data_IF_837292103733
#
_entry.id   IF_837292103733
#
_cell.length_a   1.000
_cell.length_b   1.000
_cell.length_c   1.000
_cell.angle_alpha   90.00
_cell.angle_beta   90.00
_cell.angle_gamma   90.00
#
_symmetry.space_group_name_H-M   'P 1'
#
loop_
_entity.id
_entity.type
_entity.pdbx_description
1 polymer ?
#
# COMPACT_ATOMS: atom_id res chain seq x y z
N UNK A 1 -9.37 18.31 14.49
CA UNK A 1 -9.12 16.88 15.50
C UNK A 1 -8.13 15.97 14.77
N UNK A 2 -9.16 15.19 14.14
CA UNK A 2 -8.43 13.62 13.27
C UNK A 2 -7.39 13.85 12.91
N UNK A 3 -6.99 14.80 11.87
CA UNK A 3 -5.56 14.51 11.34
C UNK A 3 -4.26 15.03 12.09
N UNK A 4 -4.99 16.02 13.44
CA UNK A 4 -3.51 16.07 14.12
C UNK A 4 -3.15 15.08 14.98
N UNK A 5 -4.20 14.07 15.30
CA UNK A 5 -4.09 12.83 16.33
C UNK A 5 -3.23 11.83 15.18
N UNK A 6 -3.53 11.72 13.96
CA UNK A 6 -2.78 10.96 12.83
C UNK A 6 -1.42 11.49 12.76
N UNK A 7 -1.41 12.34 12.63
CA UNK A 7 0.12 12.79 12.26
C UNK A 7 0.74 12.59 13.58
N UNK A 8 0.18 13.21 15.13
CA UNK A 8 0.82 13.14 15.90
C UNK A 8 1.27 11.63 16.68
N UNK A 9 0.68 10.77 16.48
CA UNK A 9 0.53 9.07 16.24
C UNK A 9 1.60 8.30 15.66
N UNK A 10 1.65 9.10 14.24
CA UNK A 10 1.94 8.20 13.16
C UNK A 10 3.75 9.13 12.91
N UNK A 11 3.76 10.01 12.95
CA UNK A 11 5.31 10.62 12.99
C UNK A 11 6.14 9.93 13.65
N UNK A 12 5.77 9.16 14.77
CA UNK A 12 7.07 8.35 15.05
C UNK A 12 7.43 7.53 14.60
N UNK A 13 6.60 6.47 13.47
CA UNK A 13 6.65 5.76 12.99
C UNK A 13 7.54 5.23 12.04
N UNK A 14 7.80 6.50 11.29
CA UNK A 14 9.42 7.07 10.66
C UNK A 14 10.38 7.09 11.03
N UNK A 15 10.79 6.56 12.70
CA UNK A 15 11.75 6.62 13.24
C UNK A 15 11.65 5.27 13.56
N UNK A 16 12.85 4.03 13.63
CA UNK A 16 12.96 2.41 14.06
C UNK A 16 14.36 3.00 15.07
N UNK A 17 14.11 1.94 16.10
CA UNK A 17 15.25 1.54 16.95
C UNK A 17 16.54 0.68 16.93
N UNK A 18 17.75 0.80 16.45
CA UNK A 18 18.14 -0.29 16.18
C UNK A 18 18.89 -0.49 17.53
N UNK A 19 19.95 -1.32 17.98
CA UNK A 19 20.85 -2.30 18.61
C UNK A 19 21.83 -2.80 18.23
N UNK A 20 23.50 -1.92 18.28
CA UNK A 20 24.25 -2.59 18.17
C UNK A 20 24.79 -3.66 18.26
N UNK A 21 24.92 -5.38 18.37
CA UNK A 21 25.82 -5.78 18.97
C UNK A 21 27.29 -6.61 18.06
N UNK A 22 28.01 -6.93 18.74
CA UNK A 22 29.00 -7.29 18.55
C UNK A 22 29.19 -8.81 18.42
N UNK A 23 28.63 -9.60 16.86
CA UNK A 23 28.77 -10.67 16.57
C UNK A 23 30.09 -11.02 15.97
N UNK A 24 30.47 -12.16 17.08
CA UNK A 24 31.45 -13.02 16.81
C UNK A 24 30.71 -14.29 16.18
N UNK A 25 31.13 -14.47 14.51
CA UNK A 25 31.26 -15.59 14.10
C UNK A 25 31.49 -17.16 13.72
N UNK A 26 31.62 -17.72 14.87
CA UNK A 26 32.39 -18.62 15.55
C UNK A 26 31.88 -19.99 14.61
N UNK A 27 32.79 -20.77 13.93
CA UNK A 27 32.50 -21.97 13.19
C UNK A 27 32.10 -22.88 14.40
N UNK A 28 32.26 -23.19 15.21
CA UNK A 28 31.95 -24.31 16.72
C UNK A 28 30.61 -23.80 17.01
N UNK A 29 30.51 -22.68 17.03
CA UNK A 29 29.33 -22.32 17.66
C UNK A 29 28.04 -22.30 16.57
N UNK A 30 28.39 -21.98 15.16
CA UNK A 30 27.51 -22.42 13.89
C UNK A 30 27.04 -23.97 13.54
N UNK A 31 28.42 -24.61 14.12
CA UNK A 31 28.85 -25.68 13.11
C UNK A 31 28.79 -25.76 11.50
N UNK A 32 29.44 -24.82 11.14
CA UNK A 32 29.77 -24.45 9.48
C UNK A 32 31.26 -24.12 9.45
N UNK A 33 32.06 -24.29 8.67
CA UNK A 33 32.98 -23.43 8.08
C UNK A 33 32.99 -23.06 6.76
N UNK A 34 34.08 -22.10 6.35
CA UNK A 34 33.93 -21.20 4.83
C UNK A 34 34.03 -22.10 3.93
N UNK A 35 34.43 -23.44 4.22
CA UNK A 35 34.05 -24.49 2.94
C UNK A 35 32.64 -25.14 2.94
N UNK A 36 31.62 -25.20 4.02
CA UNK A 36 30.68 -25.49 3.79
C UNK A 36 29.72 -24.91 3.01
N UNK A 37 28.90 -26.08 2.24
CA UNK A 37 28.08 -25.50 1.00
C UNK A 37 26.65 -24.74 1.52
N UNK A 38 26.11 -24.11 0.18
CA UNK A 38 25.40 -22.65 0.57
C UNK A 38 24.11 -23.80 1.42
N UNK A 39 23.74 -24.91 1.60
CA UNK A 39 22.54 -25.72 2.18
C UNK A 39 22.86 -25.47 4.02
N UNK A 40 24.02 -25.93 4.06
CA UNK A 40 24.37 -25.60 5.48
C UNK A 40 24.54 -24.26 6.22
N UNK A 41 25.19 -23.14 5.08
CA UNK A 41 24.77 -22.21 5.73
C UNK A 41 23.77 -21.49 5.46
N UNK A 42 23.08 -21.73 4.78
CA UNK A 42 21.23 -21.49 4.97
C UNK A 42 20.64 -22.16 6.16
N UNK A 43 21.28 -23.35 6.53
CA UNK A 43 20.35 -23.95 8.12
C UNK A 43 21.30 -23.66 9.31
N UNK A 44 22.39 -23.28 9.34
CA UNK A 44 22.99 -22.64 10.61
C UNK A 44 22.36 -21.65 11.65
N UNK A 45 22.23 -22.23 12.86
CA UNK A 45 21.44 -21.36 13.79
C UNK A 45 21.94 -20.10 14.61
N UNK A 46 21.84 -19.32 13.01
CA UNK A 46 22.30 -17.55 13.30
C UNK A 46 21.43 -17.45 14.90
N UNK A 47 20.81 -17.48 15.14
CA UNK A 47 20.12 -17.23 16.48
C UNK A 47 20.63 -17.32 17.72
N UNK A 48 21.44 -18.47 17.51
CA UNK A 48 22.62 -18.65 18.97
C UNK A 48 23.73 -17.60 19.18
N UNK A 49 24.02 -17.44 18.03
CA UNK A 49 24.97 -16.05 17.78
C UNK A 49 24.70 -14.95 18.60
N UNK A 50 23.36 -14.47 17.93
CA UNK A 50 22.62 -13.20 18.75
C UNK A 50 22.84 -13.33 19.99
N UNK A 51 22.17 -14.46 20.41
CA UNK A 51 21.91 -14.45 22.09
C UNK A 51 23.55 -14.78 22.61
N UNK A 52 24.38 -14.86 22.17
CA UNK A 52 25.78 -14.74 22.81
C UNK A 52 26.27 -13.81 22.73
N UNK A 53 26.23 -13.08 21.43
CA UNK A 53 26.15 -11.57 22.27
C UNK A 53 25.97 -10.57 23.18
N UNK A 54 24.47 -10.58 23.09
CA UNK A 54 23.41 -10.61 24.56
C UNK A 54 24.30 -10.92 25.83
N UNK A 55 24.37 -12.47 25.72
CA UNK A 55 24.45 -12.81 26.93
C UNK A 55 26.28 -11.98 27.51
N UNK A 56 26.85 -12.11 26.52
CA UNK A 56 28.65 -11.09 26.65
C UNK A 56 28.01 -9.99 26.99
N UNK A 57 27.44 -9.22 26.79
CA UNK A 57 27.59 -7.65 27.29
C UNK A 57 26.57 -8.09 28.41
N UNK A 58 25.67 -8.96 28.78
CA UNK A 58 25.57 -8.50 30.21
C UNK A 58 25.31 -10.09 31.10
N UNK A 59 26.85 -10.33 31.72
CA UNK A 59 27.11 -11.82 32.12
C UNK A 59 26.14 -11.94 33.31
N UNK A 60 25.69 -10.38 34.13
CA UNK A 60 25.10 -10.77 35.41
C UNK A 60 23.42 -11.31 35.60
N UNK A 61 22.87 -11.51 34.07
CA UNK A 61 22.08 -11.88 33.84
C UNK A 61 22.19 -13.38 34.03
N UNK A 62 21.47 -14.11 35.02
CA UNK A 62 21.67 -15.57 35.58
C UNK A 62 19.94 -16.69 35.26
N UNK A 63 18.68 -15.68 35.48
CA UNK A 63 17.53 -16.06 35.70
C UNK A 63 17.04 -17.03 34.71
N UNK A 64 16.14 -17.60 34.51
CA UNK A 64 15.82 -18.11 33.41
C UNK A 64 14.81 -17.18 32.32
N UNK A 65 13.79 -16.14 33.62
CA UNK A 65 12.97 -15.18 32.73
C UNK A 65 13.88 -14.18 32.59
N UNK A 66 14.72 -13.66 33.07
CA UNK A 66 15.77 -12.07 32.55
C UNK A 66 16.79 -12.79 31.17
N UNK A 67 16.85 -14.34 31.42
CA UNK A 67 17.63 -14.66 30.05
C UNK A 67 16.80 -14.22 28.72
N UNK A 68 15.09 -15.04 28.71
CA UNK A 68 14.27 -14.39 27.77
C UNK A 68 14.35 -13.17 27.51
N UNK A 69 14.03 -12.08 28.54
CA UNK A 69 13.36 -10.82 28.44
C UNK A 69 14.59 -10.32 27.46
N UNK A 70 16.22 -10.95 28.04
CA UNK A 70 17.66 -10.20 27.32
C UNK A 70 16.87 -10.29 25.84
N UNK A 71 16.81 -11.66 25.59
CA UNK A 71 16.24 -11.89 24.28
C UNK A 71 15.93 -10.87 23.33
N UNK A 72 14.71 -10.18 24.04
CA UNK A 72 13.46 -9.78 23.69
C UNK A 72 13.57 -8.07 23.25
N UNK A 73 15.24 -7.90 24.08
CA UNK A 73 15.58 -6.60 23.55
C UNK A 73 15.80 -6.20 21.90
N UNK A 74 16.55 -7.41 21.17
CA UNK A 74 16.59 -7.48 19.43
C UNK A 74 15.37 -7.78 18.96
N UNK A 75 15.20 -7.83 17.66
CA UNK A 75 13.68 -8.57 16.87
C UNK A 75 14.54 -10.08 16.40
N UNK A 76 13.39 -10.67 16.40
CA UNK A 76 14.17 -11.82 15.98
C UNK A 76 14.47 -11.67 14.18
N UNK A 77 14.73 -10.54 13.50
CA UNK A 77 14.86 -10.63 12.22
C UNK A 77 16.41 -10.53 12.57
N UNK A 78 16.90 -10.22 13.64
CA UNK A 78 18.54 -10.16 13.70
C UNK A 78 19.07 -11.45 13.45
N UNK A 79 18.37 -12.81 13.31
CA UNK A 79 19.35 -14.02 13.22
C UNK A 79 18.80 -14.16 11.74
N UNK A 80 18.36 -13.97 11.24
CA UNK A 80 18.09 -14.00 9.61
C UNK A 80 19.10 -12.65 8.77
N UNK A 81 18.97 -11.59 9.32
CA UNK A 81 20.45 -10.63 8.97
C UNK A 81 21.34 -10.92 9.18
N UNK A 82 22.00 -11.79 10.46
CA UNK A 82 23.20 -12.24 9.94
C UNK A 82 23.90 -13.35 9.63
N UNK A 83 22.16 -14.59 9.31
CA UNK A 83 22.46 -15.15 8.30
C UNK A 83 22.70 -15.06 6.60
N UNK A 84 21.67 -13.79 6.26
CA UNK A 84 21.92 -13.31 5.04
C UNK A 84 23.22 -12.23 4.66
N UNK A 85 23.78 -12.03 5.69
CA UNK A 85 25.44 -11.40 5.92
C UNK A 85 26.25 -12.48 5.36
N UNK A 86 26.10 -13.77 6.09
CA UNK A 86 27.02 -14.78 5.87
C UNK A 86 26.70 -15.27 4.68
N UNK A 87 25.67 -15.38 4.32
CA UNK A 87 25.16 -15.73 2.83
C UNK A 87 25.80 -14.91 1.85
N UNK A 88 25.62 -13.64 1.94
CA UNK A 88 26.36 -12.96 0.71
C UNK A 88 27.94 -12.88 0.83
N UNK A 89 28.72 -12.94 2.38
CA UNK A 89 29.97 -12.63 2.46
C UNK A 89 30.70 -13.91 3.49
N UNK A 90 30.60 -15.17 2.80
CA UNK A 90 31.12 -16.72 3.89
C UNK A 90 32.24 -16.08 4.37
N UNK A 91 33.36 -15.36 4.18
CA UNK A 91 34.36 -14.95 4.36
C UNK A 91 34.64 -13.84 5.73
N UNK A 92 33.35 -13.70 6.21
CA UNK A 92 33.12 -13.18 7.65
C UNK A 92 32.83 -14.47 8.81
N UNK A 93 32.75 -15.53 8.42
CA UNK A 93 32.92 -16.59 9.34
C UNK A 93 34.27 -16.57 9.85
N UNK A 94 34.47 -16.74 10.95
CA UNK A 94 35.43 -16.26 12.18
C UNK A 94 35.82 -14.76 12.47
N UNK A 95 34.96 -14.11 12.04
CA UNK A 95 35.07 -12.65 12.40
C UNK A 95 34.68 -12.35 13.68
N UNK A 96 34.63 -11.33 14.32
CA UNK A 96 33.94 -10.76 15.31
C UNK A 96 33.90 -9.26 14.25
N UNK A 97 32.62 -8.90 14.29
CA UNK A 97 32.19 -7.27 13.88
C UNK A 97 30.97 -6.64 14.56
N UNK A 98 30.62 -5.59 14.36
CA UNK A 98 29.89 -4.69 15.63
C UNK A 98 28.58 -4.72 14.03
N UNK A 99 27.36 -4.53 14.07
CA UNK A 99 26.40 -4.78 13.45
C UNK A 99 24.72 -4.42 14.46
N UNK A 100 24.11 -3.14 13.27
CA UNK A 100 23.22 -2.53 13.97
C UNK A 100 21.85 -3.75 13.74
N UNK A 101 21.13 -3.74 14.40
CA UNK A 101 19.67 -4.62 14.57
C UNK A 101 18.79 -4.06 15.07
N UNK A 102 17.26 -4.34 14.49
CA UNK A 102 16.05 -3.61 15.22
C UNK A 102 16.14 -4.02 15.92
N UNK A 103 15.80 -3.26 16.92
CA UNK A 103 14.57 -3.45 18.40
C UNK A 103 14.04 -4.12 18.59
N UNK A 104 13.61 -4.71 19.18
CA UNK A 104 12.03 -5.15 19.73
C UNK A 104 11.58 -3.80 19.81
N UNK A 105 9.68 -4.30 19.48
CA UNK A 105 8.56 -3.25 19.65
C UNK A 105 8.30 -2.78 20.39
N UNK A 106 8.76 -3.34 21.77
CA UNK A 106 8.42 -2.93 23.24
C UNK A 106 9.80 -1.97 23.70
N UNK A 107 10.94 -1.90 22.74
CA UNK A 107 11.90 -1.25 23.44
C UNK A 107 12.23 0.26 22.23
N UNK A 108 11.30 -0.24 20.93
CA UNK A 108 11.15 0.35 20.20
C UNK A 108 9.98 1.77 20.66
N UNK A 109 8.81 1.33 21.21
CA UNK A 109 8.25 2.17 21.94
C UNK A 109 8.24 2.97 22.76
N UNK A 110 9.29 2.32 23.72
CA UNK A 110 9.96 2.90 25.02
C UNK A 110 10.68 4.46 24.77
N UNK A 111 11.29 3.30 23.28
CA UNK A 111 12.81 5.08 22.43
C UNK A 111 12.12 5.98 22.65
N UNK A 112 10.50 5.81 21.68
CA UNK A 112 9.76 7.00 21.20
C UNK A 112 8.99 7.66 22.63
N UNK A 113 9.56 7.50 23.75
CA UNK A 113 9.05 7.89 24.35
C UNK A 113 7.07 7.32 25.37
N UNK A 114 6.45 6.61 23.65
CA UNK A 114 5.00 6.20 24.09
C UNK A 114 5.09 5.11 25.51
N UNK A 115 6.04 4.94 26.18
CA UNK A 115 5.78 4.01 27.46
C UNK A 115 6.34 5.05 28.78
N UNK A 116 5.81 5.27 29.17
CA UNK A 116 6.11 6.16 30.49
C UNK A 116 6.74 5.58 31.92
N UNK A 117 8.08 5.93 31.69
CA UNK A 117 8.95 5.31 32.49
C UNK A 117 8.26 5.55 33.84
N UNK A 118 7.71 6.33 34.66
CA UNK A 118 7.35 6.81 35.83
C UNK A 118 5.85 6.10 36.47
N UNK A 119 5.38 4.74 35.63
CA UNK A 119 4.42 4.08 35.93
C UNK A 119 4.87 2.72 36.61
N UNK A 120 4.31 2.16 37.54
CA UNK A 120 4.49 0.82 38.12
C UNK A 120 4.91 -0.13 37.25
N UNK A 121 6.03 -1.17 37.20
CA UNK A 121 6.24 -2.03 36.48
C UNK A 121 4.79 -3.46 35.86
N UNK A 122 4.00 -3.36 36.97
CA UNK A 122 2.63 -3.94 36.86
C UNK A 122 2.04 -3.29 35.09
N UNK A 123 2.11 -2.15 35.12
CA UNK A 123 1.80 -0.89 34.22
C UNK A 123 2.21 -1.12 33.17
N UNK A 124 3.87 -1.59 32.75
CA UNK A 124 4.37 -1.75 32.10
C UNK A 124 4.59 -2.76 31.45
N UNK A 125 4.80 -3.10 29.65
CA UNK A 125 5.10 -3.87 29.39
C UNK A 125 6.48 -4.42 29.42
N UNK A 126 7.85 -3.06 29.42
CA UNK A 126 9.20 -3.07 29.93
C UNK A 126 9.29 -3.37 31.34
N UNK A 127 10.34 -4.53 31.67
CA UNK A 127 10.42 -4.65 33.43
C UNK A 127 11.68 -3.96 33.69
N UNK A 128 11.94 -3.34 35.18
CA UNK A 128 12.48 -2.42 35.54
C UNK A 128 13.95 -3.08 35.44
N UNK A 129 14.20 -4.09 35.45
CA UNK A 129 15.85 -4.52 34.83
C UNK A 129 15.97 -4.23 33.74
N UNK A 130 15.26 -4.21 32.52
CA UNK A 130 15.06 -4.16 30.85
C UNK A 130 15.50 -2.62 31.22
N UNK A 131 14.74 -1.56 31.31
CA UNK A 131 15.19 -0.28 31.54
C UNK A 131 16.87 -0.30 32.05
N UNK A 132 17.31 -0.81 32.90
CA UNK A 132 18.62 -0.94 33.34
C UNK A 132 19.86 -1.20 31.93
N UNK A 133 19.05 -2.32 31.43
CA UNK A 133 19.91 -2.58 29.98
C UNK A 133 19.91 -1.76 29.26
N UNK A 134 18.56 -1.03 28.81
CA UNK A 134 18.50 0.09 27.85
C UNK A 134 19.31 1.02 28.10
N UNK A 135 18.92 1.72 29.68
CA UNK A 135 20.49 2.75 29.65
C UNK A 135 21.52 2.79 29.68
N UNK A 136 22.20 1.46 29.68
CA UNK A 136 23.56 0.50 29.55
C UNK A 136 23.61 1.16 28.19
N UNK A 137 22.89 0.55 27.25
CA UNK A 137 23.04 0.53 25.84
C UNK A 137 22.93 2.41 25.26
N UNK A 138 22.31 2.78 25.80
CA UNK A 138 22.13 4.13 25.78
C UNK A 138 23.68 4.92 26.08
N UNK A 139 24.28 4.38 27.07
CA UNK A 139 25.26 5.49 27.97
C UNK A 139 26.31 4.81 26.80
N UNK A 140 26.22 3.75 26.11
CA UNK A 140 27.92 2.77 25.66
C UNK A 140 27.26 3.43 24.25
N UNK A 141 26.26 3.98 23.98
CA UNK A 141 26.09 4.48 22.11
C UNK A 141 25.72 3.21 21.37
N UNK A 142 25.21 2.24 21.73
CA UNK A 142 24.57 0.89 21.06
C UNK A 142 22.88 1.12 21.02
N UNK A 143 22.77 2.15 21.50
CA UNK A 143 21.24 2.16 20.81
C UNK A 143 20.71 3.33 19.99
N UNK A 144 20.05 3.63 18.81
CA UNK A 144 20.03 4.56 18.35
C UNK A 144 18.83 4.45 17.31
N UNK A 145 17.75 5.79 17.18
CA UNK A 145 16.59 5.87 16.15
C UNK A 145 17.53 6.30 14.89
N UNK A 146 16.90 5.69 13.84
CA UNK A 146 17.11 6.35 12.49
C UNK A 146 15.89 5.72 11.86
N UNK A 147 16.12 6.68 10.56
CA UNK A 147 15.09 6.45 9.69
C UNK A 147 14.30 5.11 9.66
N UNK A 148 13.18 5.04 9.50
CA UNK A 148 12.51 3.76 9.32
C UNK A 148 12.48 3.16 7.68
N UNK A 149 13.33 2.58 7.29
CA UNK A 149 13.30 2.03 5.84
C UNK A 149 12.58 1.07 5.61
N UNK A 150 12.21 0.33 6.96
CA UNK A 150 11.79 -0.90 6.99
C UNK A 150 10.35 -0.88 6.42
N UNK A 151 9.54 0.42 6.94
CA UNK A 151 8.20 0.36 6.36
C UNK A 151 8.07 0.62 4.63
N UNK A 152 9.20 1.15 3.99
CA UNK A 152 8.99 1.19 2.56
C UNK A 152 9.90 0.24 1.84
N UNK A 153 10.49 -0.63 2.47
CA UNK A 153 11.21 -1.53 2.01
C UNK A 153 10.20 -3.15 2.26
N UNK A 154 9.99 -3.13 3.24
CA UNK A 154 9.22 -4.66 3.58
C UNK A 154 7.93 -4.56 3.74
N UNK A 155 7.49 -5.80 3.19
CA UNK A 155 6.28 -6.75 3.11
C UNK A 155 5.36 -6.78 4.68
N UNK A 156 4.44 -6.94 4.38
CA UNK A 156 3.84 -7.01 6.00
C UNK A 156 4.42 -8.10 6.61
N UNK A 157 4.88 -7.99 8.23
CA UNK A 157 5.11 -8.74 9.23
C UNK A 157 4.12 -8.86 10.51
N UNK A 158 3.85 -9.73 11.00
CA UNK A 158 3.77 -10.05 12.77
C UNK A 158 4.12 -9.28 13.56
N UNK A 159 5.29 -9.21 13.56
CA UNK A 159 6.26 -8.34 14.31
C UNK A 159 6.11 -7.18 14.17
N UNK A 160 5.36 -6.23 14.96
CA UNK A 160 5.77 -4.51 14.21
C UNK A 160 6.69 -4.03 14.07
N UNK A 161 7.98 -4.26 14.47
CA UNK A 161 8.87 -3.80 14.06
C UNK A 161 9.94 -4.20 12.86
N UNK A 162 9.28 -5.15 12.10
CA UNK A 162 9.46 -6.05 10.80
C UNK A 162 8.68 -5.10 9.89
N UNK A 163 6.97 -5.02 10.42
CA UNK A 163 6.00 -4.48 9.19
C UNK A 163 6.32 -3.40 8.32
N UNK A 164 6.37 -3.55 6.87
CA UNK A 164 6.60 -2.54 6.34
C UNK A 164 4.90 -2.64 5.31
N UNK A 165 5.25 -1.61 4.30
CA UNK A 165 4.13 -1.16 3.25
C UNK A 165 4.29 -1.22 2.13
N UNK A 166 5.47 -1.99 1.71
CA UNK A 166 5.67 -2.18 -0.10
C UNK A 166 4.69 -2.80 -0.78
N UNK A 167 4.70 -4.10 0.13
CA UNK A 167 3.52 -4.94 -0.82
C UNK A 167 2.15 -3.94 -0.71
N UNK A 168 1.41 -3.42 0.07
CA UNK A 168 0.29 -3.11 -0.02
C UNK A 168 0.45 -1.47 -1.00
N UNK A 169 1.13 -1.24 -0.92
CA UNK A 169 1.68 0.28 -1.75
C UNK A 169 1.55 0.07 -3.32
N UNK A 170 2.42 -1.72 -3.64
CA UNK A 170 3.04 -2.15 -5.02
C UNK A 170 1.37 -2.60 -5.71
N UNK A 171 0.66 -3.37 -4.67
CA UNK A 171 -0.48 -4.16 -4.25
C UNK A 171 -1.65 -3.11 -5.01
N UNK A 172 -1.75 -2.28 -3.98
CA UNK A 172 -2.70 -1.01 -4.72
C UNK A 172 -2.44 -0.01 -5.95
N UNK A 173 -1.10 0.43 -6.14
CA UNK A 173 -0.66 0.07 -8.05
C UNK A 173 -1.30 -0.85 -9.00
N UNK A 174 -0.96 -1.84 -8.70
CA UNK A 174 -1.47 -2.46 -9.52
C UNK A 174 -2.88 -2.85 -9.23
N UNK A 175 -3.42 -3.02 -8.26
CA UNK A 175 -5.42 -2.92 -8.42
C UNK A 175 -5.98 -1.60 -9.19
N UNK A 176 -5.14 -0.55 -8.83
CA UNK A 176 -5.78 0.36 -9.35
C UNK A 176 -5.26 0.74 -11.19
N UNK A 177 -4.12 0.19 -11.30
CA UNK A 177 -4.30 0.56 -12.51
C UNK A 177 -5.17 -0.62 -13.80
N UNK A 178 -5.00 -1.63 -12.95
CA UNK A 178 -6.32 -2.91 -13.60
C UNK A 178 -8.10 -2.30 -13.91
N UNK A 179 -8.16 -1.88 -12.39
CA UNK A 179 -9.52 -0.67 -12.39
C UNK A 179 -9.16 0.50 -13.74
N UNK A 180 -7.88 1.26 -13.57
CA UNK A 180 -8.71 2.17 -14.60
C UNK A 180 -8.72 1.59 -15.97
N UNK A 181 -7.74 0.30 -16.58
CA UNK A 181 -7.24 0.09 -18.00
C UNK A 181 -8.67 -0.98 -17.91
N UNK A 182 -9.43 -0.93 -17.20
CA UNK A 182 -11.04 -1.69 -17.58
C UNK A 182 -12.13 -0.92 -17.62
N UNK A 183 -12.17 0.14 -16.46
CA UNK A 183 -13.43 1.00 -16.53
C UNK A 183 -13.24 2.42 -17.11
N UNK A 184 -12.01 2.59 -17.17
CA UNK A 184 -12.13 4.38 -18.25
C UNK A 184 -12.57 3.81 -19.50
N UNK A 185 -12.09 2.37 -20.46
CA UNK A 185 -12.08 2.36 -21.89
C UNK A 185 -13.74 2.03 -21.83
N UNK A 186 -14.04 1.09 -21.08
CA UNK A 186 -15.65 0.83 -21.30
C UNK A 186 -16.30 1.66 -21.01
N UNK A 187 -16.37 2.12 -19.80
CA UNK A 187 -17.33 3.85 -19.26
C UNK A 187 -17.27 4.62 -20.19
N UNK A 188 -15.82 5.28 -20.89
CA UNK A 188 -16.38 6.22 -21.76
C UNK A 188 -16.80 5.92 -23.19
N UNK A 189 -16.64 4.24 -23.42
CA UNK A 189 -17.37 3.61 -24.88
C UNK A 189 -18.76 3.78 -24.47
N UNK A 190 -18.97 3.27 -23.39
CA UNK A 190 -20.95 3.13 -22.82
C UNK A 190 -21.31 4.72 -23.12
N UNK A 191 -20.81 5.45 -22.71
CA UNK A 191 -20.44 6.98 -22.22
C UNK A 191 -21.15 7.14 -24.08
N UNK A 192 -19.97 7.57 -24.92
CA UNK A 192 -20.23 7.60 -26.52
C UNK A 192 -21.16 6.65 -26.90
N UNK A 193 -21.43 5.41 -26.74
CA UNK A 193 -22.88 4.83 -27.60
C UNK A 193 -23.77 5.65 -26.98
N UNK A 194 -24.25 5.83 -25.40
CA UNK A 194 -25.43 6.25 -25.13
C UNK A 194 -26.04 7.38 -25.69
N UNK A 195 -24.90 8.62 -25.85
CA UNK A 195 -25.11 9.89 -26.35
C UNK A 195 -25.21 9.94 -27.28
N UNK A 196 -24.09 9.52 -28.48
CA UNK A 196 -24.37 9.87 -30.08
C UNK A 196 -24.46 8.45 -30.92
N UNK A 197 -24.91 7.27 -30.19
CA UNK A 197 -25.53 6.47 -30.68
C UNK A 197 -26.92 5.86 -30.96
N UNK A 198 -27.12 5.67 -29.42
CA UNK A 198 -28.36 5.20 -28.85
C UNK A 198 -29.08 5.92 -29.69
N UNK A 199 -30.67 5.06 -30.29
CA UNK A 199 -32.25 5.16 -30.32
C UNK A 199 -32.69 6.57 -29.38
N UNK A 200 -33.11 7.82 -29.43
CA UNK A 200 -33.85 8.34 -28.40
C UNK A 200 -35.53 7.74 -28.24
N UNK A 201 -36.25 7.95 -27.55
CA UNK A 201 -37.34 7.35 -27.30
C UNK A 201 -37.35 6.15 -27.22
N UNK A 202 -36.34 5.13 -26.69
CA UNK A 202 -36.38 3.77 -26.57
C UNK A 202 -36.19 2.90 -25.12
N UNK A 203 -37.18 2.52 -24.84
CA UNK A 203 -37.41 2.03 -23.46
C UNK A 203 -36.36 1.23 -23.12
N UNK A 204 -35.37 0.61 -24.00
CA UNK A 204 -34.43 -0.20 -23.73
C UNK A 204 -32.87 0.42 -23.27
N UNK A 205 -32.95 1.62 -23.88
CA UNK A 205 -31.94 2.63 -23.59
C UNK A 205 -32.59 3.76 -22.25
N UNK A 206 -33.15 3.91 -21.93
CA UNK A 206 -33.94 4.21 -20.40
C UNK A 206 -34.04 3.53 -19.60
N UNK A 207 -34.30 2.16 -19.44
CA UNK A 207 -33.78 1.31 -18.54
C UNK A 207 -32.30 0.52 -18.40
N UNK A 208 -31.65 0.99 -19.61
CA UNK A 208 -29.85 0.80 -19.27
C UNK A 208 -29.61 2.02 -18.11
N UNK A 209 -29.82 3.17 -18.60
CA UNK A 209 -30.23 4.96 -17.49
C UNK A 209 -30.33 4.47 -16.29
N UNK A 210 -31.56 4.00 -16.51
CA UNK A 210 -31.85 3.80 -14.70
C UNK A 210 -31.13 3.13 -13.81
N UNK A 211 -30.26 1.82 -14.90
CA UNK A 211 -29.70 1.08 -14.20
C UNK A 211 -28.45 1.44 -13.81
N UNK A 212 -27.91 1.80 -14.61
CA UNK A 212 -26.40 2.69 -14.20
C UNK A 212 -26.49 3.99 -13.16
N UNK A 213 -27.53 4.13 -13.01
CA UNK A 213 -27.77 5.18 -11.76
C UNK A 213 -28.02 4.05 -10.44
N UNK A 214 -29.13 3.68 -10.72
CA UNK A 214 -29.15 2.61 -9.62
C UNK A 214 -27.86 1.83 -8.99
N UNK A 215 -27.22 1.25 -10.17
CA UNK A 215 -25.76 0.72 -9.57
C UNK A 215 -24.26 1.80 -9.25
N UNK A 216 -24.53 3.10 -9.23
CA UNK A 216 -24.08 3.97 -8.54
C UNK A 216 -24.44 4.25 -7.03
N UNK A 217 -25.69 3.77 -6.83
CA UNK A 217 -26.49 3.66 -5.48
C UNK A 217 -26.13 2.51 -4.99
N UNK A 218 -25.66 1.42 -5.23
CA UNK A 218 -25.45 -0.32 -4.45
C UNK A 218 -24.61 0.23 -3.79
N UNK A 219 -24.59 -0.16 -2.77
CA UNK A 219 -23.55 -0.86 -1.51
C UNK A 219 -22.16 -1.32 -1.70
N UNK A 220 -21.03 -0.54 -1.92
CA UNK A 220 -19.94 -1.30 -2.13
C UNK A 220 -19.64 -2.48 -1.51
N UNK A 221 -20.17 -2.54 -0.40
CA UNK A 221 -19.70 -4.19 -0.35
C UNK A 221 -20.68 -5.54 -1.31
N UNK A 222 -21.68 -5.12 -1.64
CA UNK A 222 -22.09 -6.00 -2.69
C UNK A 222 -21.52 -6.23 -4.01
N UNK A 223 -20.33 -4.67 -4.35
CA UNK A 223 -20.01 -5.48 -5.73
C UNK A 223 -18.52 -6.67 -5.17
N UNK A 224 -18.07 -6.69 -3.64
CA UNK A 224 -17.75 -7.92 -3.12
C UNK A 224 -17.96 -8.95 -3.41
N UNK A 225 -19.34 -8.91 -2.78
CA UNK A 225 -19.88 -10.45 -2.94
C UNK A 225 -20.31 -10.96 -3.96
N UNK A 226 -20.23 -9.84 -5.11
CA UNK A 226 -20.75 -10.40 -6.97
C UNK A 226 -19.49 -10.96 -7.20
N UNK A 227 -17.88 -10.01 -6.82
CA UNK A 227 -16.65 -10.56 -7.31
C UNK A 227 -16.31 -12.05 -6.76
N UNK A 228 -16.96 -11.92 -5.33
CA UNK A 228 -17.06 -13.74 -4.99
C UNK A 228 -17.71 -15.05 -5.77
N UNK A 229 -18.83 -14.04 -6.25
CA UNK A 229 -20.11 -15.07 -6.47
C UNK A 229 -19.82 -15.24 -8.21
N UNK A 230 -19.38 -14.09 -8.93
CA UNK A 230 -18.90 -14.50 -10.63
C UNK A 230 -17.31 -14.69 -10.71
N UNK A 231 -16.77 -13.91 -10.66
CA UNK A 231 -15.67 -13.65 -10.84
C UNK A 231 -14.41 -15.14 -9.89
N UNK A 232 -14.42 -15.03 -8.72
CA UNK A 232 -13.89 -16.58 -7.74
C UNK A 232 -14.98 -17.64 -8.42
N UNK A 233 -16.02 -17.83 -8.26
CA UNK A 233 -16.77 -19.08 -8.24
C UNK A 233 -17.29 -19.40 -9.67
N UNK A 234 -17.71 -18.69 -10.82
CA UNK A 234 -17.83 -19.08 -11.95
C UNK A 234 -16.91 -18.72 -12.55
N UNK A 235 -15.84 -17.82 -12.97
CA UNK A 235 -14.62 -17.73 -13.60
C UNK A 235 -13.55 -18.01 -13.29
N UNK A 236 -13.22 -18.58 -11.93
CA UNK A 236 -12.17 -18.82 -11.49
C UNK A 236 -10.81 -18.44 -10.92
N UNK A 237 -11.09 -16.71 -11.24
CA UNK A 237 -10.15 -15.84 -11.03
C UNK A 237 -9.04 -16.21 -9.55
N UNK A 238 -8.12 -15.82 -9.54
CA UNK A 238 -7.32 -16.50 -8.01
C UNK A 238 -8.03 -15.37 -7.23
N UNK A 239 -8.20 -15.74 -5.83
CA UNK A 239 -7.90 -14.98 -4.49
C UNK A 239 -7.26 -13.58 -4.45
N UNK A 240 -7.56 -12.89 -4.00
CA UNK A 240 -6.59 -11.77 -3.34
C UNK A 240 -5.45 -11.40 -4.03
N UNK A 241 -6.15 -11.34 -5.53
CA UNK A 241 -5.23 -10.62 -6.40
C UNK A 241 -5.36 -8.99 -6.72
N UNK A 242 -4.48 -8.45 -7.48
CA UNK A 242 -4.95 -7.30 -7.93
C UNK A 242 -5.56 -7.55 -9.10
N UNK A 243 -5.66 -8.49 -10.14
CA UNK A 243 -6.41 -8.50 -10.95
C UNK A 243 -7.59 -8.16 -10.15
N UNK A 244 -8.04 -9.56 -9.54
CA UNK A 244 -9.43 -9.58 -8.72
C UNK A 244 -9.53 -8.46 -8.42
N UNK A 245 -9.42 -7.84 -7.45
CA UNK A 245 -9.47 -6.45 -6.81
C UNK A 245 -9.86 -5.59 -7.78
N UNK A 246 -9.22 -4.94 -8.96
CA UNK A 246 -8.98 -4.20 -10.09
C UNK A 246 -10.09 -4.39 -10.57
N UNK A 247 -11.09 -5.90 -11.03
CA UNK A 247 -12.14 -6.30 -11.74
C UNK A 247 -13.29 -5.87 -10.88
N UNK A 248 -13.57 -5.70 -9.39
CA UNK A 248 -14.38 -5.36 -8.72
C UNK A 248 -14.37 -3.75 -8.16
N UNK A 249 -13.28 -3.42 -7.85
CA UNK A 249 -13.61 -2.06 -8.32
C UNK A 249 -14.14 -1.28 -9.41
N UNK A 250 -13.18 -1.94 -10.51
CA UNK A 250 -13.78 -1.60 -12.68
C UNK A 250 -15.66 -1.36 -11.90
N UNK A 251 -16.28 -2.39 -11.15
CA UNK A 251 -17.86 -2.68 -11.47
C UNK A 251 -18.13 -1.51 -10.73
N UNK A 252 -17.68 -1.40 -9.15
CA UNK A 252 -18.14 -0.17 -8.78
C UNK A 252 -17.34 1.11 -9.49
N UNK A 253 -16.58 1.40 -10.12
CA UNK A 253 -16.31 3.19 -10.75
C UNK A 253 -17.00 3.27 -12.10
N UNK A 254 -17.14 2.42 -12.57
CA UNK A 254 -18.14 2.00 -13.77
C UNK A 254 -19.24 3.12 -14.18
N UNK A 255 -20.05 2.94 -12.85
CA UNK A 255 -21.33 4.11 -13.10
C UNK A 255 -20.37 5.77 -12.87
N UNK A 256 -20.32 6.05 -12.02
CA UNK A 256 -19.63 7.44 -11.94
C UNK A 256 -18.96 7.69 -13.15
N UNK A 257 -17.40 6.34 -13.98
CA UNK A 257 -16.77 7.08 -15.14
C UNK A 257 -18.03 6.97 -16.33
N UNK A 258 -19.16 6.52 -16.53
CA UNK A 258 -20.20 6.52 -17.63
C UNK A 258 -21.18 8.18 -17.15
N UNK A 259 -21.95 7.98 -16.16
CA UNK A 259 -22.18 9.41 -15.79
C UNK A 259 -21.56 10.74 -16.34
N UNK A 260 -20.48 10.50 -16.02
CA UNK A 260 -19.32 12.33 -16.05
C UNK A 260 -18.81 12.04 -17.58
N UNK A 261 -18.61 10.94 -18.03
CA UNK A 261 -18.54 11.04 -19.97
C UNK A 261 -19.61 11.44 -20.66
N UNK A 262 -20.59 10.69 -20.12
CA UNK A 262 -22.07 11.47 -20.50
C UNK A 262 -22.19 12.82 -20.54
N UNK A 263 -21.89 13.49 -19.70
CA UNK A 263 -22.56 15.06 -19.16
C UNK A 263 -21.28 15.56 -20.17
N UNK A 264 -20.09 15.20 -20.10
CA UNK A 264 -18.84 15.47 -20.62
C UNK A 264 -19.01 15.64 -22.07
N UNK A 265 -19.77 14.87 -23.00
CA UNK A 265 -19.92 14.66 -24.34
C UNK A 265 -21.26 15.68 -24.38
N UNK A 266 -22.02 15.48 -23.51
CA UNK A 266 -23.47 16.15 -23.97
C UNK A 266 -22.94 17.88 -23.73
N UNK A 267 -22.07 18.39 -23.41
CA UNK A 267 -21.60 19.85 -22.87
C UNK A 267 -21.03 20.20 -24.06
N UNK A 268 -20.38 19.06 -25.14
CA UNK A 268 -19.89 20.00 -26.27
C UNK A 268 -20.96 20.31 -27.41
N UNK A 269 -21.23 21.41 -27.56
CA UNK A 269 -21.97 22.60 -28.64
C UNK A 269 -22.74 21.64 -29.73
N UNK A 270 -23.79 21.05 -30.40
CA UNK A 270 -24.37 20.48 -31.49
C UNK A 270 -23.93 21.30 -32.90
N UNK A 271 -23.60 22.44 -33.01
CA UNK A 271 -23.15 22.76 -34.08
C UNK A 271 -21.98 22.29 -34.02
N UNK A 272 -20.78 22.01 -33.88
CA UNK A 272 -20.05 21.75 -34.10
C UNK A 272 -20.13 20.15 -34.23
N UNK A 273 -20.76 19.54 -33.82
CA UNK A 273 -21.41 18.18 -34.34
C UNK A 273 -21.41 18.20 -36.06
N UNK A 274 -23.02 19.03 -36.40
CA UNK A 274 -23.61 19.23 -37.25
C UNK A 274 -22.56 19.97 -38.12
N UNK A 275 -22.34 20.78 -38.09
CA UNK A 275 -20.40 21.35 -38.75
C UNK A 275 -19.62 20.45 -39.61
N UNK A 276 -19.29 19.31 -38.65
CA UNK A 276 -18.46 18.02 -38.90
C UNK A 276 -19.42 17.17 -40.00
N UNK A 277 -20.59 16.73 -39.86
CA UNK A 277 -21.44 16.29 -40.57
C UNK A 277 -21.27 16.88 -41.77
N UNK A 278 -22.26 18.55 -41.70
CA UNK A 278 -22.20 19.21 -42.89
C UNK A 278 -20.90 18.86 -43.92
N UNK A 279 -19.89 18.87 -43.51
CA UNK A 279 -18.29 18.84 -44.63
C UNK A 279 -18.24 17.31 -44.39
N UNK A 280 -19.67 16.54 -44.34
CA UNK A 280 -19.46 15.19 -45.19
C UNK A 280 -18.52 13.98 -44.10
N UNK A 281 -18.20 14.34 -42.80
CA UNK A 281 -17.89 13.45 -41.78
C UNK A 281 -18.96 12.71 -41.43
N UNK A 282 -18.45 11.10 -41.28
CA UNK A 282 -19.38 10.07 -40.84
C UNK A 282 -19.57 10.32 -38.89
N UNK A 283 -20.65 10.09 -38.40
CA UNK A 283 -21.15 9.63 -36.80
C UNK A 283 -19.42 9.50 -36.16
N UNK A 284 -19.06 8.53 -36.61
CA UNK A 284 -17.65 8.07 -35.70
C UNK A 284 -16.67 8.46 -36.26
N UNK A 285 -16.80 9.33 -37.52
CA UNK A 285 -15.21 10.59 -37.68
C UNK A 285 -15.37 11.47 -36.41
N UNK A 286 -16.82 11.94 -36.79
CA UNK A 286 -16.93 13.07 -35.46
C UNK A 286 -16.81 12.68 -34.21
N UNK A 287 -17.86 11.78 -33.68
CA UNK A 287 -17.13 11.04 -32.55
C UNK A 287 -15.45 11.43 -32.12
N UNK A 288 -14.47 10.47 -33.15
CA UNK A 288 -13.19 10.80 -32.66
C UNK A 288 -12.00 11.82 -32.55
N UNK A 289 -12.78 12.77 -33.88
CA UNK A 289 -11.97 13.60 -34.06
C UNK A 289 -12.44 14.63 -33.66
N UNK A 290 -13.93 15.20 -33.57
CA UNK A 290 -14.28 16.60 -32.43
C UNK A 290 -14.74 16.26 -31.27
N UNK A 291 -15.71 15.19 -30.81
CA UNK A 291 -16.75 15.36 -29.82
C UNK A 291 -15.58 14.65 -28.72
N UNK A 292 -15.07 13.83 -28.30
CA UNK A 292 -14.05 13.35 -27.69
C UNK A 292 -13.10 14.10 -27.34
N UNK A 293 -12.18 14.40 -28.06
CA UNK A 293 -11.28 15.44 -27.43
C UNK A 293 -11.64 16.64 -26.91
N UNK A 294 -13.10 17.35 -27.42
CA UNK A 294 -13.18 18.34 -26.29
C UNK A 294 -14.02 17.79 -25.21
N UNK A 295 -14.53 16.92 -25.07
CA UNK A 295 -15.31 16.32 -23.99
C UNK A 295 -13.92 15.56 -22.94
N UNK A 296 -12.95 15.31 -23.35
CA UNK A 296 -11.64 14.58 -22.86
C UNK A 296 -11.69 15.02 -21.27
N UNK A 297 -11.02 16.63 -21.10
CA UNK A 297 -11.56 17.35 -19.98
C UNK A 297 -12.22 16.79 -18.72
N UNK A 298 -13.73 16.97 -19.61
CA UNK A 298 -14.35 16.03 -18.33
C UNK A 298 -14.50 15.35 -17.77
N UNK A 299 -14.04 14.22 -19.50
CA UNK A 299 -13.85 12.85 -18.91
C UNK A 299 -12.58 12.32 -18.07
N UNK A 300 -11.74 12.78 -17.87
CA UNK A 300 -10.53 12.50 -17.03
C UNK A 300 -11.23 12.88 -15.52
N UNK A 301 -11.35 14.28 -15.71
CA UNK A 301 -11.99 14.54 -14.07
C UNK A 301 -13.26 13.99 -13.68
N UNK A 302 -13.78 13.19 -14.56
CA UNK A 302 -14.74 12.09 -13.64
C UNK A 302 -13.86 10.95 -13.27
N UNK A 303 -13.49 10.51 -14.17
CA UNK A 303 -12.28 9.14 -14.02
C UNK A 303 -11.23 9.38 -13.12
N UNK A 304 -10.83 10.74 -12.78
CA UNK A 304 -9.62 11.04 -11.61
C UNK A 304 -10.99 10.64 -10.09
N UNK A 305 -12.22 11.38 -10.23
CA UNK A 305 -12.90 11.54 -9.30
C UNK A 305 -13.23 9.87 -8.75
N UNK A 306 -13.51 9.23 -9.75
CA UNK A 306 -14.50 7.45 -9.32
C UNK A 306 -12.75 6.76 -8.84
N UNK A 307 -11.79 6.76 -9.19
CA UNK A 307 -10.16 6.21 -9.13
C UNK A 307 -9.90 6.90 -7.67
N UNK A 308 -10.07 7.89 -6.91
CA UNK A 308 -9.99 8.59 -6.20
C UNK A 308 -10.75 7.72 -4.83
N UNK A 309 -12.50 7.63 -5.20
CA UNK A 309 -12.99 6.57 -4.52
C UNK A 309 -12.38 5.78 -4.11
N UNK A 310 -12.12 4.61 -5.64
CA UNK A 310 -11.69 3.18 -5.13
C UNK A 310 -10.59 3.14 -4.56
N UNK A 311 -9.55 4.09 -4.66
CA UNK A 311 -8.09 3.95 -3.64
C UNK A 311 -8.45 4.06 -2.63
N UNK A 312 -9.94 4.34 -1.80
CA UNK A 312 -10.54 4.29 -0.51
C UNK A 312 -11.14 3.24 -0.15
N UNK A 313 -11.42 2.44 -1.00
CA UNK A 313 -12.52 1.54 -0.57
C UNK A 313 -11.49 0.44 -0.46
N UNK A 314 -11.82 -0.03 1.07
CA UNK A 314 -12.05 -1.82 1.81
C UNK A 314 -13.11 -2.53 1.69
N UNK A 315 -14.30 -2.06 1.88
CA UNK A 315 -15.18 -3.63 2.23
C UNK A 315 -15.44 -4.57 0.96
N UNK A 316 -15.22 -4.05 0.11
CA UNK A 316 -15.45 -5.07 -1.61
C UNK A 316 -14.26 -5.88 -1.80
N UNK A 317 -12.87 -5.91 -1.03
CA UNK A 317 -11.35 -5.91 -1.17
C UNK A 317 -11.29 -6.93 -0.12
N UNK A 318 -12.11 -6.60 1.18
CA UNK A 318 -12.00 -8.05 2.60
C UNK A 318 -13.45 -9.01 1.97
N UNK A 319 -13.92 -8.56 0.95
CA UNK A 319 -15.09 -9.62 0.55
C UNK A 319 -14.28 -10.84 -0.13
N UNK A 320 -13.49 -10.12 -0.70
CA UNK A 320 -12.84 -10.90 -2.36
C UNK A 320 -11.44 -12.23 -1.54
N UNK A 321 -11.19 -11.56 -0.11
CA UNK A 321 -9.95 -12.16 0.67
C UNK A 321 -8.89 -11.59 0.62
N UNK A 322 -9.17 -10.38 0.13
CA UNK A 322 -7.40 -9.63 0.27
C UNK A 322 -7.29 -9.39 2.06
N UNK A 323 -7.62 -9.48 3.04
CA UNK A 323 -7.42 -10.10 3.92
C UNK A 323 -6.05 -10.87 4.16
N UNK A 324 -6.14 -11.78 3.42
CA UNK A 324 -5.10 -12.96 3.60
C UNK A 324 -3.48 -12.02 4.34
N UNK A 325 -2.84 -12.55 4.93
CA UNK A 325 -1.30 -12.09 5.24
C UNK A 325 -0.56 -12.56 4.35
N UNK A 326 0.06 -11.50 3.48
CA UNK A 326 0.92 -11.30 2.05
C UNK A 326 2.20 -10.68 2.96
N UNK A 327 2.94 -11.81 3.22
CA UNK A 327 4.92 -11.01 3.36
C UNK A 327 5.70 -11.17 2.48
N UNK A 328 5.34 -11.25 1.07
CA UNK A 328 5.56 -10.92 -0.08
C UNK A 328 5.56 -10.13 -0.91
N UNK A 329 6.15 -9.37 -1.53
CA UNK A 329 6.13 -8.12 -2.54
C UNK A 329 5.40 -8.55 -3.92
N UNK A 330 4.49 -8.58 -4.15
CA UNK A 330 3.53 -8.89 -5.80
C UNK A 330 4.26 -8.33 -6.82
N UNK A 331 4.66 -9.34 -7.30
CA UNK A 331 5.57 -8.83 -9.04
C UNK A 331 4.48 -8.72 -10.04
N UNK A 332 3.52 -9.37 -9.51
CA UNK A 332 2.19 -9.34 -10.76
C UNK A 332 1.11 -8.83 -10.59
N UNK A 333 0.18 -8.73 -11.49
CA UNK A 333 -1.37 -8.57 -10.93
C UNK A 333 -2.11 -10.19 -10.86
N UNK A 334 -1.14 -11.25 -10.96
CA UNK A 334 -1.74 -12.72 -10.33
C UNK A 334 -1.34 -13.24 -9.27
N UNK A 335 -0.17 -12.48 -8.32
CA UNK A 335 0.58 -12.66 -7.35
C UNK A 335 -0.99 -12.32 -6.30
N UNK A 336 -0.74 -13.05 -5.23
CA UNK A 336 -1.24 -12.77 -3.92
C UNK A 336 -0.73 -11.37 -3.45
N UNK A 337 -1.80 -10.78 -2.91
CA UNK A 337 -1.05 -8.93 -2.15
C UNK A 337 -2.59 -8.85 -1.42
N UNK A 338 -2.18 -7.64 -0.74
CA UNK A 338 -2.84 -7.00 0.06
C UNK A 338 -3.22 -5.50 -0.48
N UNK A 339 -3.92 -4.72 -0.25
CA UNK A 339 -3.77 -3.11 -0.42
C UNK A 339 -3.80 -1.89 0.73
N UNK A 340 -3.19 -0.84 0.67
CA UNK A 340 -3.23 0.23 1.54
C UNK A 340 -4.24 0.47 2.47
N UNK A 341 -5.62 0.36 2.12
CA UNK A 341 -6.82 0.36 3.48
C UNK A 341 -7.20 -0.71 3.57
N UNK A 342 -6.79 -1.97 3.09
CA UNK A 342 -6.99 -2.98 3.88
C UNK A 342 -5.86 -3.43 4.80
N UNK A 343 -4.70 -3.26 5.10
CA UNK A 343 -3.24 -3.27 5.21
C UNK A 343 -3.74 -2.39 6.51
N UNK A 344 -4.01 -1.27 5.97
CA UNK A 344 -4.96 0.06 7.41
C UNK A 344 -5.65 -0.84 8.61
N UNK A 345 -6.56 -1.96 7.75
CA UNK A 345 -7.32 -1.82 8.73
C UNK A 345 -7.09 -3.14 9.68
N UNK A 346 -6.24 -4.44 8.49
CA UNK A 346 -5.58 -5.46 9.20
C UNK A 346 -4.68 -5.21 11.01
N UNK A 347 -4.14 -3.99 10.71
CA UNK A 347 -3.21 -3.10 11.49
C UNK A 347 -3.71 -2.79 12.38
N UNK A 348 -4.91 -2.20 11.92
CA UNK A 348 -5.99 -1.16 13.44
C UNK A 348 -6.39 -2.94 14.10
N UNK A 349 -6.80 -3.43 13.66
CA UNK A 349 -7.28 -4.56 14.57
C UNK A 349 -6.42 -5.43 15.39
N UNK A 350 -5.19 -5.21 15.22
CA UNK A 350 -4.00 -5.99 15.88
C UNK A 350 -4.02 -5.27 17.49
N UNK A 351 -4.26 -7.18 18.25
CA UNK A 351 -3.71 -6.55 19.66
C UNK A 351 -2.20 -6.36 20.09
N UNK A 352 -1.37 -5.90 19.25
CA UNK A 352 0.09 -5.39 19.21
C UNK A 352 -0.50 -3.79 19.55
N UNK A 353 -0.12 -3.29 20.61
CA UNK A 353 0.24 -1.76 20.67
C UNK A 353 0.75 -1.11 19.75
N UNK A 354 2.33 -1.62 19.31
CA UNK A 354 3.00 -0.86 18.19
C UNK A 354 2.38 -0.96 16.84
N UNK A 355 1.66 -1.22 16.45
CA UNK A 355 0.59 -1.16 15.30
C UNK A 355 -0.13 -0.22 15.02
N UNK A 356 -0.50 0.57 16.85
CA UNK A 356 -1.33 1.90 16.53
C UNK A 356 -1.01 2.97 16.02
N UNK A 357 1.30 2.80 16.21
CA UNK A 357 1.48 3.68 15.65
C UNK A 357 1.53 3.49 13.82
N UNK A 358 1.99 2.23 13.46
CA UNK A 358 2.39 2.14 12.28
C UNK A 358 0.92 2.24 11.66
N UNK A 359 -0.29 2.43 12.02
CA UNK A 359 -1.71 2.08 11.85
C UNK A 359 -1.36 3.34 11.02
N UNK A 360 -1.00 4.43 11.88
CA UNK A 360 -1.40 6.27 11.69
C UNK A 360 -0.52 6.63 10.67
N UNK A 361 0.47 5.97 10.60
CA UNK A 361 1.42 6.48 9.18
C UNK A 361 1.18 5.76 8.08
N UNK A 362 0.81 4.48 8.43
CA UNK A 362 0.07 3.86 7.01
C UNK A 362 -1.14 4.86 6.27
N UNK A 363 -1.76 5.33 7.30
CA UNK A 363 -2.88 6.17 7.09
C UNK A 363 -2.44 7.48 6.10
N UNK A 364 -1.14 8.01 6.83
CA UNK A 364 -0.64 9.05 5.97
C UNK A 364 0.11 8.53 4.84
N UNK A 365 0.79 7.70 4.46
CA UNK A 365 1.17 7.25 3.64
C UNK A 365 -0.01 7.21 2.78
N UNK A 366 -1.02 6.40 2.60
CA UNK A 366 -2.60 6.44 1.78
C UNK A 366 -2.46 7.89 1.47
N UNK A 367 -2.74 8.71 2.58
CA UNK A 367 -2.83 10.14 2.13
C UNK A 367 -1.85 10.46 1.17
N UNK A 368 -1.22 10.74 1.43
CA UNK A 368 0.00 11.18 0.45
C UNK A 368 0.10 10.29 -0.80
N UNK A 369 -0.38 8.95 -1.09
CA UNK A 369 -0.20 8.51 -2.29
C UNK A 369 -1.25 8.43 -2.87
N UNK A 370 -2.49 9.13 -2.58
CA UNK A 370 -3.76 9.93 -2.96
C UNK A 370 -4.00 11.35 -3.50
N UNK A 371 -3.18 11.80 -3.09
CA UNK A 371 -2.52 12.85 -3.24
C UNK A 371 -1.75 13.27 -4.29
N UNK A 372 -0.42 12.25 -4.43
CA UNK A 372 0.50 12.09 -5.53
C UNK A 372 -0.21 11.54 -6.49
N UNK A 373 -1.44 10.40 -6.56
CA UNK A 373 -2.14 9.97 -7.47
C UNK A 373 -2.68 10.98 -8.10
N UNK A 374 -3.74 12.17 -7.70
CA UNK A 374 -4.12 13.32 -8.13
C UNK A 374 -3.53 14.63 -8.86
N UNK A 375 -2.57 14.58 -8.11
CA UNK A 375 -1.58 15.77 -8.80
C UNK A 375 -0.91 15.27 -10.07
N UNK A 376 -0.82 13.95 -10.64
CA UNK A 376 -0.27 13.40 -11.47
C UNK A 376 -1.30 13.28 -12.81
N UNK A 377 -2.70 12.69 -12.36
CA UNK A 377 -3.85 12.85 -12.86
C UNK A 377 -4.27 14.15 -13.59
N UNK A 378 -4.13 15.40 -12.83
CA UNK A 378 -4.35 17.06 -12.88
C UNK A 378 -3.40 17.30 -13.75
N UNK A 379 -1.94 16.73 -13.67
CA UNK A 379 -1.02 17.42 -14.48
C UNK A 379 -0.79 16.70 -15.88
N UNK A 380 -1.57 15.44 -15.94
CA UNK A 380 -1.76 14.91 -17.52
C UNK A 380 -2.96 15.57 -18.29
N UNK A 381 -4.31 15.49 -17.33
CA UNK A 381 -5.35 16.46 -18.06
C UNK A 381 -4.91 17.37 -18.59
N UNK A 382 -4.33 18.18 -17.84
CA UNK A 382 -3.67 19.62 -18.17
C UNK A 382 -2.46 19.78 -19.79
N UNK A 383 -1.99 18.93 -19.52
CA UNK A 383 -0.80 18.28 -20.68
C UNK A 383 -1.86 18.16 -22.21
N UNK A 384 -2.79 17.23 -21.99
CA UNK A 384 -4.13 16.67 -23.00
C UNK A 384 -4.52 18.03 -23.77
N UNK A 385 -5.27 18.56 -22.55
CA UNK A 385 -5.91 19.60 -23.02
C UNK A 385 -5.12 20.77 -23.34
N UNK A 386 -3.89 21.57 -23.18
CA UNK A 386 -2.33 22.03 -23.93
C UNK A 386 -2.78 21.42 -25.23
N UNK A 387 -2.35 20.15 -25.87
CA UNK A 387 -2.28 19.69 -26.52
C UNK A 387 -3.75 19.91 -27.83
N UNK A 388 -4.88 19.42 -27.11
CA UNK A 388 -5.39 19.75 -27.85
C UNK A 388 -5.91 21.32 -28.57
N UNK A 389 -5.57 22.00 -27.55
CA UNK A 389 -6.12 23.61 -27.83
C UNK A 389 -4.67 23.87 -28.93
N UNK A 390 -3.79 23.84 -28.49
CA UNK A 390 -2.91 24.32 -29.63
C UNK A 390 -3.16 23.17 -31.13
N UNK A 391 -3.69 22.01 -31.28
CA UNK A 391 -3.42 21.70 -32.58
C UNK A 391 -4.92 22.21 -33.48
N UNK A 392 -6.02 22.40 -32.49
CA UNK A 392 -6.99 22.73 -33.23
C UNK A 392 -7.65 24.60 -32.83
N UNK A 393 -6.08 25.16 -33.25
CA UNK A 393 -6.62 26.92 -32.63
C UNK A 393 -7.72 27.48 -31.97
N UNK A 394 -8.04 26.14 -30.79
CA UNK A 394 -9.04 27.00 -30.28
C UNK A 394 -7.94 27.58 -28.83
N UNK A 395 -8.59 29.07 -28.90
CA UNK A 395 -7.90 29.78 -27.42
C UNK A 395 -8.97 29.95 -26.61
N UNK A 396 -9.28 28.46 -25.80
CA UNK A 396 -9.79 28.57 -24.49
C UNK A 396 -10.13 30.04 -24.04
N UNK A 397 -11.21 30.77 -24.22
CA UNK A 397 -11.63 32.03 -23.52
C UNK A 397 -11.54 31.82 -22.15
N UNK A 398 -10.45 32.65 -21.63
CA UNK A 398 -10.62 32.35 -20.21
C UNK A 398 -11.67 33.04 -19.64
N UNK A 399 -12.17 32.51 -19.04
CA UNK A 399 -13.64 32.19 -18.01
C UNK A 399 -12.86 32.26 -16.73
N UNK A 400 -12.58 33.28 -16.61
CA UNK A 400 -11.63 33.94 -15.08
C UNK A 400 -12.43 35.16 -15.12
N UNK A 401 -13.23 35.72 -14.45
CA UNK A 401 -13.80 37.03 -14.07
C UNK A 401 -14.78 36.64 -13.15
#
# INVERSE_FOLDING_TARGET
MLLITIFSKGLPAFQQTYVKLDIELDEATLGINKDSGEDALFSANYGKVVKNSLREMFPDVKGRKQKRALKNLVSKSAAYDVRDLVLEKPTLLGTKQSYWFLAKDDVDVFMKGNIDRSLPESDRRIKDYQLIWIDKLLDEGRLEKRFNTVLFTAGDSREPEQAGMKGAIVGSLLTMLVTLLFSFPIGVAAAAYLEEFAPQNNRWVDLIEININNLAAVPSIVFGLLGLAVYINFFGVPRSTPLLGGLVLTLMTLPTIIIASRAAIKSVPPSLKEAAIGLGASRVQTLFQHTLPLAMPGILTGTIIGMAQALGETAPLLMIGMVAFVSDIPSGIFDPSTVMPVQIYLWSDSPERAFTERTSAAIMILLGFLVLMNVIAIILRKKFEKQWSEKYGMKLLNFHS
#
